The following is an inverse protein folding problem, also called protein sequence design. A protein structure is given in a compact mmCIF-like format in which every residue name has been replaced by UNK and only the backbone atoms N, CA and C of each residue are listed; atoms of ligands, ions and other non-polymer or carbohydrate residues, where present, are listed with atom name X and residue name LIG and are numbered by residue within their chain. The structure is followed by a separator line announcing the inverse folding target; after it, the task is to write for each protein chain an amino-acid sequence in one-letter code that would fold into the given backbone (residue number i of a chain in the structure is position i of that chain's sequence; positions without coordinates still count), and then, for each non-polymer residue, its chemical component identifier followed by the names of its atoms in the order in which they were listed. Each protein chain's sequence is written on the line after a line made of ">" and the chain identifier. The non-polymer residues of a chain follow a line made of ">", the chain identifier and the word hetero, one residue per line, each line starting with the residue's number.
data_IF_851108789563
#
_entry.id   IF_851108789563
#
_cell.length_a   1.000
_cell.length_b   1.000
_cell.length_c   1.000
_cell.angle_alpha   90.00
_cell.angle_beta   90.00
_cell.angle_gamma   90.00
#
_symmetry.space_group_name_H-M   'P 1'
#
loop_
_entity.id
_entity.type
_entity.pdbx_description
1 polymer ?
#
# COMPACT_ATOMS: atom_id res chain seq x y z
N UNK A 1 -0.37 -25.73 -8.20
CA UNK A 1 0.35 -26.88 -8.88
C UNK A 1 -0.18 -28.14 -7.66
N UNK A 2 0.09 -28.14 -6.53
CA UNK A 2 -0.23 -29.35 -5.43
C UNK A 2 -1.72 -29.45 -5.47
N UNK A 3 -2.60 -28.79 -5.29
CA UNK A 3 -3.95 -28.93 -5.26
C UNK A 3 -4.37 -29.43 -6.80
N UNK A 4 -3.53 -29.10 -8.00
CA UNK A 4 -3.93 -29.59 -9.44
C UNK A 4 -3.48 -30.76 -9.67
N UNK A 5 -2.50 -31.10 -9.33
CA UNK A 5 -1.63 -32.60 -8.94
C UNK A 5 -2.45 -33.27 -8.63
N UNK A 6 -3.45 -33.15 -7.15
CA UNK A 6 -4.52 -34.03 -6.53
C UNK A 6 -5.70 -33.93 -7.11
N UNK A 7 -6.38 -32.93 -8.00
CA UNK A 7 -7.47 -33.05 -8.58
C UNK A 7 -7.45 -34.02 -9.81
N UNK A 8 -6.28 -34.06 -10.74
CA UNK A 8 -6.04 -34.51 -11.23
C UNK A 8 -5.61 -36.12 -10.67
N UNK A 9 -4.98 -36.66 -9.91
CA UNK A 9 -4.62 -38.26 -9.41
C UNK A 9 -5.44 -38.47 -8.88
N UNK A 10 -6.35 -37.29 -8.36
CA UNK A 10 -7.60 -38.30 -7.17
C UNK A 10 -7.86 -39.62 -7.97
N UNK A 11 -8.48 -40.54 -7.50
CA UNK A 11 -8.75 -42.21 -8.03
C UNK A 11 -8.06 -42.81 -9.22
N UNK A 12 -6.94 -41.86 -10.01
CA UNK A 12 -6.50 -42.56 -10.36
C UNK A 12 -5.04 -42.90 -10.17
N UNK A 13 -4.43 -44.43 -10.83
CA UNK A 13 -3.18 -44.96 -10.31
C UNK A 13 -1.90 -44.37 -11.33
N UNK A 14 -2.71 -44.16 -12.40
CA UNK A 14 -1.75 -42.93 -13.45
C UNK A 14 -2.22 -42.23 -13.92
N UNK A 15 -1.12 -40.76 -14.40
CA UNK A 15 -2.18 -40.13 -15.18
C UNK A 15 -1.55 -39.91 -16.33
N UNK A 16 -2.51 -39.44 -17.40
CA UNK A 16 -1.74 -39.25 -18.79
C UNK A 16 -2.69 -37.90 -19.22
N UNK A 17 -1.94 -37.41 -20.71
CA UNK A 17 -1.83 -36.14 -20.95
C UNK A 17 -3.04 -35.39 -21.24
N UNK A 18 -4.48 -36.29 -21.64
CA UNK A 18 -5.19 -36.31 -21.73
C UNK A 18 -6.22 -35.88 -20.78
N UNK A 19 -6.07 -36.63 -19.13
CA UNK A 19 -6.53 -35.98 -18.09
C UNK A 19 -5.69 -34.22 -17.21
N UNK A 20 -5.10 -33.55 -18.04
CA UNK A 20 -4.29 -32.22 -17.99
C UNK A 20 -5.41 -31.72 -18.32
N UNK A 21 -6.53 -31.81 -19.73
CA UNK A 21 -7.41 -31.01 -20.65
C UNK A 21 -8.51 -30.60 -19.39
N UNK A 22 -8.86 -31.92 -18.02
CA UNK A 22 -9.79 -31.26 -17.23
C UNK A 22 -9.23 -30.03 -16.32
N UNK A 23 -8.09 -29.37 -16.57
CA UNK A 23 -7.65 -28.45 -15.61
C UNK A 23 -7.57 -26.88 -16.49
N UNK A 24 -7.92 -26.72 -17.74
CA UNK A 24 -8.59 -26.28 -18.64
C UNK A 24 -7.30 -25.07 -18.70
N UNK A 25 -7.07 -24.53 -19.79
CA UNK A 25 -6.65 -23.08 -20.06
C UNK A 25 -6.94 -22.11 -19.02
N UNK A 26 -5.83 -22.05 -17.65
CA UNK A 26 -6.17 -21.54 -17.28
C UNK A 26 -5.92 -19.60 -17.58
N UNK A 27 -6.63 -18.57 -17.39
CA UNK A 27 -6.68 -17.54 -17.34
C UNK A 27 -5.42 -16.61 -16.93
N UNK A 28 -4.24 -16.65 -17.63
CA UNK A 28 -3.02 -16.32 -17.19
C UNK A 28 -3.07 -14.98 -16.59
N UNK A 29 -3.43 -14.64 -15.34
CA UNK A 29 -3.44 -13.65 -14.33
C UNK A 29 -1.83 -13.00 -14.84
N UNK A 30 -2.60 -11.77 -15.14
CA UNK A 30 -0.75 -10.40 -16.08
C UNK A 30 -0.29 -10.15 -14.51
N UNK A 31 0.91 -9.75 -15.03
CA UNK A 31 2.36 -9.14 -14.01
C UNK A 31 2.13 -7.90 -13.68
N UNK A 32 1.85 -7.32 -12.31
CA UNK A 32 1.97 -6.09 -12.43
C UNK A 32 2.48 -5.14 -13.39
N UNK A 33 4.02 -5.72 -13.64
CA UNK A 33 4.73 -4.91 -14.35
C UNK A 33 4.49 -4.57 -15.96
N UNK A 34 3.26 -5.48 -16.54
CA UNK A 34 2.71 -5.83 -17.94
C UNK A 34 1.32 -5.13 -17.61
N UNK A 35 0.66 -4.78 -16.61
CA UNK A 35 -0.68 -4.03 -16.34
C UNK A 35 -0.47 -2.55 -16.18
N UNK A 36 0.87 -2.28 -15.19
CA UNK A 36 1.12 -0.57 -15.20
C UNK A 36 1.30 0.06 -15.95
N UNK A 37 2.48 -0.27 -17.34
CA UNK A 37 1.88 0.33 -18.89
C UNK A 37 0.69 0.87 -19.47
N UNK A 38 -0.34 -0.56 -19.33
CA UNK A 38 -1.51 -0.48 -19.89
C UNK A 38 -2.40 0.40 -18.95
N UNK A 39 -2.44 0.94 -17.57
CA UNK A 39 -3.17 1.62 -17.10
C UNK A 39 -2.30 3.32 -17.28
N UNK A 40 -1.25 3.27 -17.26
CA UNK A 40 -0.39 4.82 -17.70
C UNK A 40 -0.10 5.08 -18.75
N UNK A 41 -0.82 4.24 -19.67
CA UNK A 41 -0.41 4.47 -21.34
C UNK A 41 -1.39 4.36 -22.48
N UNK A 42 -2.61 3.78 -21.82
CA UNK A 42 -3.80 3.23 -22.35
C UNK A 42 -4.92 4.35 -22.72
N UNK A 43 -5.05 4.48 -24.23
CA UNK A 43 -5.98 5.77 -24.46
C UNK A 43 -7.29 5.60 -24.10
N UNK A 44 -7.72 3.92 -24.06
CA UNK A 44 -8.69 3.58 -23.69
C UNK A 44 -9.03 3.16 -22.32
N UNK A 45 -9.88 4.20 -21.37
CA UNK A 45 -10.25 3.72 -20.25
C UNK A 45 -10.59 2.13 -20.22
N UNK A 46 -11.16 1.50 -21.10
CA UNK A 46 -11.83 0.29 -20.97
C UNK A 46 -10.70 -0.82 -20.84
N UNK A 47 -9.20 -0.53 -21.54
CA UNK A 47 -8.49 -1.08 -21.35
C UNK A 47 -7.27 -1.03 -20.56
N UNK A 48 -7.58 -0.49 -19.84
CA UNK A 48 -7.04 0.11 -18.57
C UNK A 48 -7.95 -0.96 -17.38
N UNK A 49 -9.14 -0.72 -17.00
CA UNK A 49 -10.06 -1.60 -16.53
C UNK A 49 -9.80 -3.11 -16.69
N UNK A 50 -10.00 -3.58 -18.01
CA UNK A 50 -9.51 -4.87 -18.29
C UNK A 50 -8.44 -5.25 -17.73
N UNK A 51 -7.19 -4.56 -17.78
CA UNK A 51 -6.10 -4.36 -16.76
C UNK A 51 -5.73 -5.44 -15.61
N UNK A 52 -6.77 -4.16 -15.05
CA UNK A 52 -7.07 -4.37 -13.75
C UNK A 52 -7.65 -5.17 -12.65
N UNK A 53 -8.72 -6.04 -13.70
CA UNK A 53 -9.60 -6.94 -13.39
C UNK A 53 -9.16 -7.92 -14.03
N UNK A 54 -8.24 -7.96 -14.93
CA UNK A 54 -7.41 -9.39 -15.32
C UNK A 54 -5.76 -10.08 -14.65
N UNK A 55 -5.79 -8.89 -13.17
CA UNK A 55 -4.73 -8.61 -12.61
C UNK A 55 -4.29 -9.79 -11.60
N UNK A 56 -3.22 -10.42 -11.39
CA UNK A 56 -2.96 -11.36 -9.80
C UNK A 56 -2.68 -10.58 -8.87
N UNK A 57 -3.82 -9.82 -8.62
CA UNK A 57 -3.08 -8.51 -7.51
C UNK A 57 -3.92 -7.43 -7.54
N UNK A 58 -4.63 -7.92 -6.19
CA UNK A 58 -6.09 -6.74 -5.57
C UNK A 58 -5.97 -5.15 -6.14
N UNK A 59 -6.79 -4.54 -6.15
CA UNK A 59 -6.99 -3.57 -6.73
C UNK A 59 -6.72 -2.29 -6.06
N UNK A 60 -6.59 -2.49 -4.19
CA UNK A 60 -5.94 -1.89 -3.45
C UNK A 60 -4.33 -2.04 -3.94
N UNK A 61 -3.67 -3.02 -3.77
CA UNK A 61 -2.39 -2.88 -3.85
C UNK A 61 -1.80 -2.06 -5.29
N UNK A 62 -2.33 -2.37 -6.27
CA UNK A 62 -2.48 -1.83 -7.84
C UNK A 62 -2.49 -0.54 -7.30
N UNK A 63 -3.44 0.32 -6.79
CA UNK A 63 -3.39 1.55 -6.58
C UNK A 63 -2.22 2.21 -5.41
N UNK A 64 -1.71 1.32 -4.57
CA UNK A 64 0.15 1.77 -4.22
C UNK A 64 0.59 1.75 -5.25
N UNK A 65 0.83 0.33 -6.15
CA UNK A 65 1.77 0.90 -6.85
C UNK A 65 1.73 2.18 -8.30
N UNK A 66 0.53 2.40 -8.13
CA UNK A 66 0.29 3.57 -8.87
C UNK A 66 1.01 5.00 -8.12
N UNK A 67 0.60 4.79 -7.02
CA UNK A 67 0.70 5.81 -5.71
C UNK A 67 2.01 6.54 -6.14
N UNK A 68 3.39 5.38 -5.94
CA UNK A 68 4.24 4.95 -6.06
C UNK A 68 5.29 5.34 -7.39
N UNK A 69 4.59 4.95 -8.22
CA UNK A 69 5.37 5.26 -9.63
C UNK A 69 4.74 6.27 -10.63
N UNK A 70 3.83 7.17 -10.05
CA UNK A 70 2.99 8.05 -10.58
C UNK A 70 3.85 8.99 -11.35
N UNK A 71 4.69 9.78 -10.19
CA UNK A 71 5.70 10.94 -10.69
C UNK A 71 6.29 10.54 -11.29
N UNK A 72 6.72 9.00 -12.30
CA UNK A 72 7.96 8.74 -13.30
C UNK A 72 7.10 8.99 -14.13
N UNK A 73 5.79 8.74 -14.30
CA UNK A 73 5.34 8.41 -15.85
C UNK A 73 4.32 9.95 -16.12
N UNK A 74 4.27 11.13 -15.51
CA UNK A 74 3.35 12.27 -15.50
C UNK A 74 4.44 13.20 -15.55
N UNK A 75 4.42 14.66 -16.90
CA UNK A 75 5.40 15.86 -16.92
C UNK A 75 4.89 16.24 -15.59
N UNK A 76 5.92 17.45 -15.43
CA UNK A 76 5.73 17.92 -13.78
C UNK A 76 3.81 18.81 -13.49
N UNK A 77 4.24 19.70 -15.30
CA UNK A 77 2.80 20.45 -14.84
C UNK A 77 1.47 19.15 -14.06
N UNK A 78 1.41 17.91 -15.02
CA UNK A 78 0.44 16.73 -14.64
C UNK A 78 0.31 16.29 -13.86
N UNK A 79 1.54 16.24 -12.94
CA UNK A 79 1.53 15.54 -11.69
C UNK A 79 0.57 16.02 -10.64
N UNK A 80 0.52 16.90 -10.66
CA UNK A 80 -0.73 18.16 -9.92
C UNK A 80 -2.19 17.38 -9.88
N UNK A 81 -2.66 16.99 -10.78
CA UNK A 81 -3.90 16.47 -11.40
C UNK A 81 -4.26 15.15 -11.44
N UNK A 82 -2.54 14.33 -11.17
CA UNK A 82 -2.97 12.83 -11.58
C UNK A 82 -3.04 12.50 -9.85
N UNK A 83 -2.49 13.30 -9.49
CA UNK A 83 -2.31 13.49 -7.62
C UNK A 83 -4.21 13.95 -6.96
N UNK A 84 -4.93 14.72 -7.45
CA UNK A 84 -5.64 14.95 -7.33
C UNK A 84 -6.69 13.69 -7.45
N UNK A 85 -6.32 13.08 -9.00
CA UNK A 85 -7.52 12.33 -9.12
C UNK A 85 -7.11 10.97 -8.07
N UNK A 86 -5.78 10.87 -7.82
CA UNK A 86 -5.72 9.38 -7.36
C UNK A 86 -6.21 9.94 -5.53
N UNK A 87 -6.19 11.01 -4.94
CA UNK A 87 -6.79 11.22 -4.09
C UNK A 87 -8.14 11.27 -3.70
N UNK A 88 -9.25 11.62 -4.96
CA UNK A 88 -10.27 11.11 -4.64
C UNK A 88 -10.79 9.46 -5.05
N UNK A 89 -9.93 8.67 -5.42
CA UNK A 89 -9.80 7.30 -5.78
C UNK A 89 -9.29 6.59 -4.12
N UNK A 90 -8.59 7.62 -3.22
CA UNK A 90 -8.50 7.57 -2.08
C UNK A 90 -9.65 7.10 -1.26
N UNK A 91 -9.83 8.18 -1.47
CA UNK A 91 -11.33 8.25 -1.02
C UNK A 91 -12.35 7.50 -1.00
N UNK A 92 -12.57 6.85 -1.98
CA UNK A 92 -13.65 5.59 -2.33
C UNK A 92 -13.15 4.52 -1.76
N UNK A 93 -11.30 4.22 -1.89
CA UNK A 93 -10.99 3.40 -1.43
C UNK A 93 -11.10 3.43 0.52
N UNK A 94 -11.41 4.41 0.68
CA UNK A 94 -11.29 3.90 2.60
C UNK A 94 -13.10 4.04 2.93
N UNK A 95 -13.86 4.53 2.00
CA UNK A 95 -15.12 3.89 1.84
C UNK A 95 -15.34 2.80 1.60
N UNK A 96 -14.75 1.97 0.92
CA UNK A 96 -15.04 0.65 0.78
C UNK A 96 -14.27 -0.09 2.05
N UNK A 97 -13.19 0.02 3.01
CA UNK A 97 -12.91 -0.37 3.67
C UNK A 97 -14.11 -0.07 4.98
N UNK A 98 -14.39 1.01 5.29
CA UNK A 98 -15.59 1.71 6.18
C UNK A 98 -16.62 1.11 5.95
N UNK A 99 -17.36 0.84 5.08
CA UNK A 99 -18.72 0.59 4.74
C UNK A 99 -19.00 -0.73 4.42
N UNK A 100 -17.78 -1.44 3.73
CA UNK A 100 -17.77 -2.73 3.23
C UNK A 100 -18.46 -2.67 2.18
N UNK A 101 -18.59 -1.89 1.67
CA UNK A 101 -19.67 -1.50 0.30
C UNK A 101 -18.91 -1.90 -1.14
N UNK A 102 -18.84 -2.98 -1.45
CA UNK A 102 -17.81 -3.30 -2.46
C UNK A 102 -18.18 -3.02 -3.96
N UNK A 103 -19.36 -2.24 -4.00
CA UNK A 103 -19.88 -1.25 -5.24
C UNK A 103 -19.07 -0.03 -5.37
N UNK A 104 -18.24 0.68 -4.42
CA UNK A 104 -17.39 1.83 -4.29
C UNK A 104 -16.04 1.36 -5.26
N UNK A 105 -15.46 -0.53 -4.70
CA UNK A 105 -14.40 -1.00 -5.56
C UNK A 105 -14.96 -1.45 -6.88
N UNK A 106 -15.88 -1.06 -7.06
CA UNK A 106 -16.19 -1.00 -9.07
C UNK A 106 -15.56 0.77 -9.22
N UNK A 107 -16.17 1.68 -8.63
CA UNK A 107 -16.05 2.76 -9.32
C UNK A 107 -14.69 3.19 -8.76
N UNK A 108 -13.90 2.59 -7.82
CA UNK A 108 -12.60 2.92 -7.30
C UNK A 108 -11.52 2.26 -8.88
N UNK A 109 -11.49 1.11 -9.34
CA UNK A 109 -10.97 0.72 -10.74
C UNK A 109 -11.52 1.18 -11.69
N UNK A 110 -12.52 1.81 -11.84
CA UNK A 110 -12.84 2.95 -13.27
C UNK A 110 -12.00 3.96 -13.08
N UNK A 111 -12.00 4.81 -11.80
CA UNK A 111 -11.09 5.86 -11.87
C UNK A 111 -9.93 5.63 -11.81
N UNK A 112 -9.12 4.41 -11.74
CA UNK A 112 -7.59 4.12 -11.29
C UNK A 112 -7.64 3.94 -13.20
N UNK A 113 -8.49 3.50 -13.77
CA UNK A 113 -8.26 2.85 -15.56
C UNK A 113 -8.25 4.21 -15.89
N UNK A 114 -8.78 5.48 -15.27
CA UNK A 114 -9.39 6.80 -15.99
C UNK A 114 -7.46 7.49 -15.77
N UNK A 115 -6.67 6.95 -14.94
CA UNK A 115 -5.61 7.74 -14.70
C UNK A 115 -4.84 8.40 -15.72
N UNK A 116 -4.81 7.03 -17.47
CA UNK A 116 -4.25 7.74 -18.43
C UNK A 116 -4.50 8.99 -19.30
N UNK A 117 -6.05 9.18 -18.94
CA UNK A 117 -6.93 10.44 -19.31
C UNK A 117 -5.91 11.80 -18.45
N UNK A 118 -5.96 11.70 -17.58
CA UNK A 118 -5.00 12.90 -17.48
C UNK A 118 -4.11 13.30 -18.26
N UNK A 119 -3.42 12.13 -18.46
CA UNK A 119 -2.10 12.73 -19.28
C UNK A 119 -1.88 13.05 -20.44
N UNK A 120 -3.37 13.00 -21.38
CA UNK A 120 -3.96 13.25 -22.43
C UNK A 120 -2.89 13.30 -23.58
N UNK A 121 -2.34 14.06 -24.30
CA UNK A 121 -1.38 14.37 -25.72
C UNK A 121 0.03 14.23 -25.10
N UNK A 122 0.39 14.13 -23.71
CA UNK A 122 1.51 14.01 -23.15
C UNK A 122 1.73 12.51 -23.20
N UNK A 123 1.44 11.39 -23.46
CA UNK A 123 1.61 10.11 -23.89
C UNK A 123 2.57 9.95 -24.82
N UNK A 124 3.68 11.23 -25.00
CA UNK A 124 4.83 10.91 -25.65
C UNK A 124 6.23 11.40 -24.85
N UNK A 125 5.65 11.32 -23.69
CA UNK A 125 6.64 10.89 -22.70
C UNK A 125 7.15 9.14 -22.97
N UNK A 126 8.23 8.50 -23.93
CA UNK A 126 8.38 7.55 -25.00
C UNK A 126 9.30 6.76 -24.12
N UNK A 127 10.10 7.51 -22.73
CA UNK A 127 11.10 6.61 -22.21
C UNK A 127 10.52 5.12 -21.49
N UNK A 128 11.26 4.04 -21.15
CA UNK A 128 11.10 3.15 -20.42
C UNK A 128 11.35 3.85 -19.02
N UNK A 129 9.94 3.53 -18.01
CA UNK A 129 9.96 3.60 -17.12
C UNK A 129 10.08 2.25 -16.22
N UNK A 130 10.94 2.43 -15.30
CA UNK A 130 11.63 1.01 -14.37
C UNK A 130 10.31 1.11 -13.53
N UNK A 131 9.45 0.25 -12.97
CA UNK A 131 8.63 0.78 -12.24
C UNK A 131 9.12 -0.14 -10.64
N UNK A 132 8.84 0.69 -9.53
CA UNK A 132 9.68 -0.11 -8.69
C UNK A 132 8.21 -0.19 -7.36
N UNK A 133 7.98 -1.58 -6.65
CA UNK A 133 7.14 -1.73 -5.44
C UNK A 133 6.84 -0.43 -4.47
N UNK A 134 5.81 -0.67 -3.65
CA UNK A 134 4.94 0.09 -3.04
C UNK A 134 6.14 0.65 -1.66
N UNK A 135 6.90 1.81 -1.43
CA UNK A 135 7.74 1.80 -0.47
C UNK A 135 6.97 2.04 0.84
N UNK A 136 5.78 2.61 0.86
CA UNK A 136 5.11 2.53 2.03
C UNK A 136 4.65 1.44 2.77
N UNK A 137 4.38 0.05 2.34
CA UNK A 137 4.20 -0.95 2.62
C UNK A 137 5.35 -1.06 3.97
N UNK A 138 6.77 -1.16 2.79
CA UNK A 138 8.00 -1.48 3.55
C UNK A 138 8.11 -0.83 4.68
N UNK A 139 7.88 0.42 4.35
CA UNK A 139 8.30 1.94 5.38
C UNK A 139 6.82 1.28 6.96
N UNK A 140 6.08 1.06 6.30
CA UNK A 140 4.78 0.88 7.41
C UNK A 140 5.24 -0.40 8.37
N UNK A 141 5.83 -0.73 7.71
CA UNK A 141 6.49 -2.83 8.05
C UNK A 141 7.54 -2.37 9.41
N UNK A 142 8.72 -1.65 9.06
CA UNK A 142 10.00 -1.71 9.66
C UNK A 142 9.90 -0.25 10.22
N UNK A 143 8.49 0.52 10.63
CA UNK A 143 8.27 1.83 11.61
C UNK A 143 7.45 0.74 12.63
N UNK A 144 6.76 -0.20 12.76
CA UNK A 144 5.58 -0.66 13.10
C UNK A 144 6.14 -1.11 14.45
N UNK A 145 7.40 -1.44 14.90
CA UNK A 145 7.45 -2.21 16.54
C UNK A 145 8.13 -0.87 17.11
N UNK A 146 8.36 0.09 16.35
CA UNK A 146 8.99 1.32 17.03
C UNK A 146 7.69 2.41 17.31
N UNK A 147 6.66 1.89 16.70
CA UNK A 147 5.61 2.70 16.68
C UNK A 147 4.77 2.43 18.04
N UNK A 148 5.18 0.66 17.87
CA UNK A 148 4.16 0.09 19.45
C UNK A 148 4.77 0.59 20.57
N UNK A 149 6.53 0.73 20.35
CA UNK A 149 7.05 1.07 21.70
C UNK A 149 7.15 2.35 22.56
N UNK A 150 6.86 3.06 21.08
CA UNK A 150 6.52 4.25 21.56
C UNK A 150 5.15 4.91 22.18
N UNK A 151 3.77 3.70 22.29
CA UNK A 151 2.93 4.45 22.07
C UNK A 151 2.71 3.44 23.19
N UNK A 152 3.24 2.49 23.75
CA UNK A 152 2.85 1.72 25.30
C UNK A 152 4.11 2.78 25.72
N UNK A 153 5.02 3.33 25.69
CA UNK A 153 5.68 4.14 26.28
C UNK A 153 4.96 6.14 26.75
N UNK A 154 4.08 6.32 25.71
CA UNK A 154 3.37 7.48 26.07
C UNK A 154 2.00 7.32 26.74
N UNK A 155 1.51 6.07 26.76
CA UNK A 155 0.57 5.46 27.81
C UNK A 155 0.68 5.64 29.33
N UNK A 156 1.90 4.87 28.91
CA UNK A 156 2.74 5.19 30.61
C UNK A 156 2.95 6.25 31.19
N UNK A 157 3.62 7.07 30.51
CA UNK A 157 3.81 8.14 31.03
C UNK A 157 2.21 9.00 30.96
N UNK A 158 1.61 9.00 30.23
CA UNK A 158 -0.02 9.26 30.56
C UNK A 158 -0.94 8.61 31.14
N UNK A 159 -0.58 7.62 31.93
CA UNK A 159 -1.06 7.36 33.06
C UNK A 159 -0.58 7.98 34.33
N UNK A 160 0.81 8.80 34.35
CA UNK A 160 1.33 9.56 35.56
C UNK A 160 0.78 10.65 35.17
N UNK A 161 0.85 11.69 34.26
CA UNK A 161 1.00 12.79 33.72
C UNK A 161 -0.79 13.08 33.33
N UNK A 162 -1.56 12.43 34.04
CA UNK A 162 -2.99 12.12 33.65
C UNK A 162 -3.62 12.52 32.12
N UNK A 163 -2.95 12.29 31.10
CA UNK A 163 -3.18 13.06 29.77
C UNK A 163 -3.41 11.78 28.59
N UNK A 164 -3.90 12.22 27.55
CA UNK A 164 -4.01 11.13 26.59
C UNK A 164 -2.71 10.57 26.06
N UNK A 165 -2.63 9.14 25.54
CA UNK A 165 -1.42 8.98 25.03
C UNK A 165 -0.72 9.84 23.28
N UNK A 166 -1.71 10.35 22.70
CA UNK A 166 -1.68 11.94 21.65
C UNK A 166 -1.42 13.15 22.19
N UNK A 167 -1.82 13.31 23.29
CA UNK A 167 -0.98 14.70 24.11
C UNK A 167 0.23 14.31 24.83
N UNK A 168 1.03 13.17 25.34
CA UNK A 168 1.78 13.19 25.55
C UNK A 168 2.80 12.96 24.75
N UNK A 169 2.42 12.20 23.50
CA UNK A 169 3.31 11.64 22.15
C UNK A 169 3.43 13.60 21.97
N UNK A 170 2.69 14.41 21.50
CA UNK A 170 2.63 15.82 20.62
C UNK A 170 3.54 17.17 21.70
N UNK A 171 2.96 16.94 23.17
CA UNK A 171 3.41 17.88 23.89
C UNK A 171 4.22 17.74 25.14
N UNK A 172 4.73 16.25 25.48
CA UNK A 172 5.69 15.71 26.40
C UNK A 172 7.04 15.36 25.77
N UNK A 173 6.92 14.38 25.12
CA UNK A 173 7.56 13.27 24.50
C UNK A 173 9.02 14.50 23.80
N UNK A 174 8.52 15.27 22.97
CA UNK A 174 10.00 16.01 22.43
C UNK A 174 9.98 16.98 23.70
N UNK A 175 10.06 17.06 25.07
CA UNK A 175 11.03 17.83 25.95
C UNK A 175 11.66 16.66 26.71
N UNK A 176 10.79 15.32 26.77
CA UNK A 176 11.45 14.07 27.32
C UNK A 176 12.49 13.97 26.87
N UNK A 177 12.86 14.02 25.32
CA UNK A 177 13.88 13.64 24.79
C UNK A 177 15.49 14.60 25.03
N UNK A 178 14.96 15.90 24.88
CA UNK A 178 15.93 17.06 25.16
C UNK A 178 16.31 16.74 26.89
N UNK A 179 15.69 16.39 27.95
CA UNK A 179 16.32 16.45 29.10
C UNK A 179 16.92 14.77 29.06
N UNK A 180 16.20 13.87 28.50
CA UNK A 180 17.49 12.81 28.65
C UNK A 180 18.83 13.03 27.82
N UNK A 181 18.67 13.87 26.81
CA UNK A 181 20.03 13.78 25.60
C UNK A 181 21.54 14.98 26.33
N UNK A 182 20.50 15.83 27.79
CA UNK A 182 21.40 16.28 28.57
C UNK A 182 21.62 16.05 29.60
N UNK A 183 21.77 14.70 29.76
CA UNK A 183 22.04 13.86 31.02
C UNK A 183 21.21 14.40 32.48
N UNK A 184 20.44 15.36 32.18
CA UNK A 184 19.42 15.01 33.37
C UNK A 184 18.81 13.97 34.00
N UNK A 185 19.60 13.33 34.96
CA UNK A 185 19.10 12.32 35.56
C UNK A 185 17.91 11.87 36.14
N UNK A 186 17.29 13.00 36.62
CA UNK A 186 15.69 13.24 36.67
C UNK A 186 14.52 13.23 36.20
N UNK A 187 14.14 12.39 35.36
CA UNK A 187 12.90 12.44 34.92
C UNK A 187 11.65 12.45 36.09
N UNK A 188 11.74 12.81 37.20
CA UNK A 188 10.97 12.79 38.37
C UNK A 188 9.92 11.28 38.46
N UNK A 189 9.12 11.60 38.93
CA UNK A 189 8.05 10.55 38.96
C UNK A 189 8.03 9.05 38.10
N UNK A 190 8.33 9.58 36.56
CA UNK A 190 8.32 9.17 35.45
C UNK A 190 9.50 7.83 35.36
N UNK A 191 9.30 6.72 35.96
CA UNK A 191 10.45 5.86 35.82
C UNK A 191 10.18 4.91 34.40
N UNK A 192 11.37 5.47 33.88
CA UNK A 192 11.98 4.85 32.43
C UNK A 192 12.43 3.82 32.65
N UNK A 193 12.79 2.49 31.93
CA UNK A 193 13.54 2.15 32.02
C UNK A 193 14.18 2.08 30.79
N UNK A 194 15.40 1.03 30.77
CA UNK A 194 17.13 1.70 30.01
C UNK A 194 16.87 1.50 28.36
N UNK A 195 15.98 0.36 28.24
CA UNK A 195 15.12 0.37 26.81
C UNK A 195 14.78 1.38 26.26
N UNK A 196 13.01 2.29 27.05
CA UNK A 196 12.61 3.24 26.92
C UNK A 196 13.82 4.72 26.92
N UNK A 197 14.40 4.76 27.45
CA UNK A 197 15.53 5.59 27.36
C UNK A 197 16.26 5.52 25.72
N UNK A 198 16.41 4.48 25.57
CA UNK A 198 17.26 4.11 23.96
C UNK A 198 16.35 4.34 23.02
N UNK A 199 14.82 3.92 23.30
CA UNK A 199 13.89 4.44 22.34
C UNK A 199 13.56 5.90 22.28
N UNK A 200 14.00 6.76 22.80
CA UNK A 200 14.08 8.21 22.86
C UNK A 200 15.24 9.25 22.48
N UNK A 201 16.20 8.55 22.81
CA UNK A 201 17.80 8.65 21.86
C UNK A 201 17.58 8.84 20.16
#
# INVERSE_FOLDING_TARGET
>A
AINDLQLVALGKKSISIKDLEVLGYRERESNIFEILPVIFKSRKINAGRIAIQSADMDPDDIFLWIENNLYQEFVKEKVSEAYDLLSKIDILRNLVTKQQNWRFKAYMIDLLAGISVVKGDTHAHRGFVPYKPPDRITLLSSSKERRIKIMELCKKIGEVVHCSSNVVKRDYLPYLKIILKKEYEKTGDIKLEEEEIELLK
#
